data_IF_754814642300
#
_entry.id   IF_754814642300
#
_cell.length_a   1.000
_cell.length_b   1.000
_cell.length_c   1.000
_cell.angle_alpha   90.00
_cell.angle_beta   90.00
_cell.angle_gamma   90.00
#
_symmetry.space_group_name_H-M   'P 1'
#
loop_
_entity.id
_entity.type
_entity.pdbx_description
1 polymer ?
#
# COMPACT_ATOMS: atom_id res chain seq x y z
N UNK A 1 11.34 -18.91 -0.39
CA UNK A 1 10.24 -17.59 -0.45
C UNK A 1 9.46 -17.99 0.92
N UNK A 2 8.69 -17.44 1.25
CA UNK A 2 7.37 -17.26 2.13
C UNK A 2 6.09 -16.82 2.00
N UNK A 3 5.12 -17.70 2.07
CA UNK A 3 3.10 -17.24 2.30
C UNK A 3 3.09 -16.82 3.23
N UNK A 4 2.18 -16.23 3.71
CA UNK A 4 1.66 -16.25 5.04
C UNK A 4 0.07 -15.93 5.09
N UNK A 5 -0.42 -16.35 6.11
CA UNK A 5 -1.58 -16.33 6.37
C UNK A 5 -1.97 -15.04 6.30
N UNK A 6 -3.46 -14.85 5.65
CA UNK A 6 -3.87 -13.81 5.56
C UNK A 6 -4.71 -13.45 7.15
N UNK A 7 -4.48 -12.34 7.08
CA UNK A 7 -5.34 -11.66 8.45
C UNK A 7 -6.69 -11.16 7.79
N UNK A 8 -7.81 -11.74 8.04
CA UNK A 8 -9.05 -10.78 7.34
C UNK A 8 -9.53 -9.68 8.68
N UNK A 9 -9.80 -8.73 8.36
CA UNK A 9 -10.26 -7.73 9.30
C UNK A 9 -11.55 -7.42 8.45
N UNK A 10 -12.61 -7.74 9.21
CA UNK A 10 -14.36 -7.12 8.29
C UNK A 10 -14.63 -5.84 9.69
N UNK A 11 -15.05 -4.83 8.73
CA UNK A 11 -15.34 -3.57 9.25
C UNK A 11 -16.19 -2.69 8.69
N UNK A 12 -17.27 -1.97 9.15
CA UNK A 12 -18.06 -0.87 8.77
C UNK A 12 -18.68 -0.93 7.25
N UNK A 13 -17.37 -0.40 6.83
CA UNK A 13 -17.35 -0.36 5.27
C UNK A 13 -17.22 -1.09 4.30
N UNK A 14 -16.54 -2.51 4.90
CA UNK A 14 -16.03 -3.58 3.55
C UNK A 14 -15.74 -4.75 4.52
N UNK A 15 -14.17 -4.94 3.98
CA UNK A 15 -13.27 -5.56 4.02
C UNK A 15 -11.78 -5.51 3.87
N UNK A 16 -10.85 -5.75 4.74
CA UNK A 16 -9.18 -6.20 4.72
C UNK A 16 -8.87 -7.37 4.51
N UNK A 17 -7.77 -8.05 3.37
CA UNK A 17 -6.95 -8.77 4.01
C UNK A 17 -5.33 -8.45 3.86
N UNK A 18 -5.16 -8.55 5.16
CA UNK A 18 -3.77 -8.07 5.34
C UNK A 18 -3.16 -9.44 4.81
N UNK A 19 -2.37 -9.31 3.76
CA UNK A 19 -1.82 -10.68 3.54
C UNK A 19 -0.27 -10.39 3.77
N UNK A 20 0.33 -9.56 4.18
CA UNK A 20 1.68 -9.09 4.60
C UNK A 20 1.60 -7.88 5.81
N UNK A 21 1.87 -8.24 7.13
CA UNK A 21 2.06 -7.30 8.30
C UNK A 21 3.05 -7.58 9.14
N UNK A 22 3.50 -6.73 9.47
CA UNK A 22 4.90 -6.49 10.54
C UNK A 22 4.21 -5.64 12.03
N UNK A 23 3.42 -5.29 11.57
CA UNK A 23 2.27 -4.90 12.66
C UNK A 23 2.29 -5.51 13.96
N UNK A 24 2.94 -5.00 15.03
CA UNK A 24 3.02 -5.76 16.81
C UNK A 24 1.45 -5.91 16.48
N UNK A 25 1.10 -7.28 17.42
CA UNK A 25 -0.35 -8.09 17.52
C UNK A 25 -0.71 -8.28 15.92
N UNK A 26 -0.47 -8.03 15.32
CA UNK A 26 -0.96 -8.38 13.74
C UNK A 26 0.22 -8.76 13.09
N UNK A 27 1.28 -9.43 13.23
CA UNK A 27 2.17 -10.26 12.61
C UNK A 27 1.90 -11.25 11.60
N UNK A 28 2.16 -11.12 10.46
CA UNK A 28 1.84 -12.24 9.75
C UNK A 28 2.70 -13.55 9.90
N UNK A 29 2.09 -14.71 9.90
CA UNK A 29 2.70 -16.11 10.42
C UNK A 29 3.00 -16.92 8.75
N UNK A 30 3.97 -17.41 8.88
CA UNK A 30 4.12 -18.15 7.92
C UNK A 30 3.26 -19.05 7.43
N UNK A 31 2.66 -19.70 6.10
CA UNK A 31 1.75 -20.20 5.93
C UNK A 31 2.01 -21.97 5.47
N UNK A 32 3.18 -22.16 5.29
CA UNK A 32 3.73 -23.76 5.04
C UNK A 32 5.20 -23.71 4.81
N UNK A 33 5.89 -24.88 4.59
CA UNK A 33 7.27 -25.01 4.12
C UNK A 33 8.04 -25.45 5.64
N UNK A 34 9.37 -24.95 5.49
CA UNK A 34 9.75 -25.06 6.94
C UNK A 34 10.24 -24.32 8.29
N UNK A 35 9.51 -23.02 7.73
CA UNK A 35 9.58 -21.93 8.82
C UNK A 35 7.53 -21.64 9.02
N UNK A 36 7.00 -22.73 8.87
CA UNK A 36 5.60 -22.71 8.74
C UNK A 36 5.09 -22.64 10.11
N UNK A 37 4.27 -21.23 10.91
CA UNK A 37 4.29 -21.00 11.93
C UNK A 37 4.70 -19.71 12.99
N UNK A 38 6.20 -19.64 12.34
CA UNK A 38 6.79 -18.56 12.32
C UNK A 38 6.57 -17.12 11.94
N UNK A 39 6.11 -16.04 12.94
CA UNK A 39 5.88 -14.82 12.89
C UNK A 39 7.15 -14.04 12.03
N UNK A 40 6.99 -12.74 10.76
CA UNK A 40 7.41 -12.48 10.04
C UNK A 40 8.74 -11.57 11.19
N UNK A 41 8.48 -11.23 11.73
CA UNK A 41 8.78 -10.79 12.95
C UNK A 41 10.26 -11.77 13.32
N UNK A 42 10.22 -12.54 13.51
CA UNK A 42 10.84 -13.48 13.68
C UNK A 42 12.18 -14.14 12.69
N UNK A 43 11.45 -14.01 11.34
CA UNK A 43 12.18 -13.84 10.19
C UNK A 43 13.17 -12.57 10.10
N UNK A 44 12.86 -11.63 10.28
CA UNK A 44 13.29 -10.34 9.80
C UNK A 44 12.91 -9.56 11.43
N UNK A 45 13.70 -9.52 12.39
CA UNK A 45 14.13 -9.54 13.35
C UNK A 45 14.06 -7.75 13.88
N UNK A 46 13.00 -7.37 14.44
CA UNK A 46 12.93 -5.63 14.39
C UNK A 46 11.96 -5.42 13.47
N UNK A 47 11.44 -3.98 13.44
CA UNK A 47 10.39 -3.42 12.70
C UNK A 47 10.40 -4.22 11.12
N UNK A 48 9.38 -5.53 11.07
CA UNK A 48 8.86 -5.35 9.37
C UNK A 48 8.25 -3.92 8.91
N UNK A 49 9.01 -3.09 7.59
CA UNK A 49 8.81 -1.70 6.99
C UNK A 49 7.70 -1.84 6.97
N UNK A 50 7.16 -2.61 5.95
CA UNK A 50 5.95 -2.77 5.08
C UNK A 50 5.04 -3.36 5.62
N UNK A 51 3.45 -3.00 5.04
CA UNK A 51 2.33 -3.50 5.51
C UNK A 51 1.53 -3.78 4.02
N UNK A 52 0.84 -5.08 3.44
CA UNK A 52 0.70 -5.16 2.51
C UNK A 52 -0.86 -5.44 2.48
N UNK A 53 -2.36 -4.72 2.22
CA UNK A 53 -3.23 -5.29 2.26
C UNK A 53 -4.03 -5.24 0.95
N UNK A 54 -5.65 -6.25 0.60
CA UNK A 54 -6.40 -6.04 -0.46
C UNK A 54 -7.26 -5.53 0.40
N UNK A 55 -8.20 -4.24 -0.18
CA UNK A 55 -9.33 -3.69 0.60
C UNK A 55 -10.29 -3.40 -0.35
N UNK A 56 -11.79 -4.46 0.35
CA UNK A 56 -12.93 -4.50 -0.89
C UNK A 56 -13.90 -3.50 0.20
N UNK A 57 -13.86 -2.51 -0.58
CA UNK A 57 -14.90 -1.45 0.22
C UNK A 57 -15.97 -1.34 -0.33
N UNK A 58 -17.08 -1.85 0.11
CA UNK A 58 -18.36 -1.80 -0.04
C UNK A 58 -19.70 -0.83 0.15
N UNK A 59 -18.91 0.17 0.84
CA UNK A 59 -19.39 1.40 1.49
C UNK A 59 -17.94 2.38 1.12
N UNK A 60 -18.15 4.06 1.28
CA UNK A 60 -17.03 4.78 2.05
C UNK A 60 -16.44 4.48 3.11
N UNK A 61 -15.16 4.25 2.96
CA UNK A 61 -14.49 4.29 4.40
C UNK A 61 -14.49 5.84 4.99
N UNK A 62 -14.10 5.97 5.94
CA UNK A 62 -13.87 7.17 7.02
C UNK A 62 -13.09 7.77 5.87
N UNK A 63 -12.98 9.44 5.75
CA UNK A 63 -12.52 10.53 5.53
C UNK A 63 -11.20 10.41 6.33
N UNK A 64 -9.75 10.13 6.00
CA UNK A 64 -8.69 10.28 7.42
C UNK A 64 -6.79 11.24 6.61
N UNK A 65 -6.69 11.09 7.40
CA UNK A 65 -4.95 11.57 7.09
C UNK A 65 -4.17 10.52 7.92
N UNK A 66 -2.84 10.78 8.45
CA UNK A 66 -1.44 10.06 8.70
C UNK A 66 -0.59 10.78 8.67
N UNK A 67 -0.07 10.73 10.19
CA UNK A 67 1.23 11.33 10.56
C UNK A 67 2.49 11.01 9.66
N UNK A 68 2.98 11.87 9.41
CA UNK A 68 4.67 11.90 9.15
C UNK A 68 5.37 10.45 10.09
N UNK A 69 6.59 10.30 9.90
CA UNK A 69 7.19 9.80 11.15
C UNK A 69 7.62 10.62 12.10
N UNK A 70 7.99 11.76 12.10
CA UNK A 70 8.03 12.84 13.14
C UNK A 70 7.12 12.97 13.99
N UNK A 71 5.68 13.09 13.29
CA UNK A 71 4.78 13.28 14.43
C UNK A 71 4.37 12.10 15.05
N UNK A 72 4.06 10.75 14.02
CA UNK A 72 4.03 9.52 15.02
C UNK A 72 4.61 8.99 15.94
N UNK A 73 6.23 9.20 15.32
CA UNK A 73 7.24 9.27 16.90
C UNK A 73 7.03 9.55 17.83
N UNK A 74 6.45 10.85 17.49
CA UNK A 74 6.49 11.89 18.90
C UNK A 74 4.46 11.55 19.74
N UNK A 75 4.31 11.08 19.06
CA UNK A 75 2.27 11.23 19.39
C UNK A 75 2.61 9.24 19.92
N UNK A 76 2.88 8.88 19.34
CA UNK A 76 2.55 7.34 19.24
C UNK A 76 3.64 6.32 19.72
N UNK A 77 4.89 6.25 19.42
CA UNK A 77 6.04 5.43 19.26
C UNK A 77 6.42 4.95 17.89
N UNK A 78 5.91 5.21 16.64
CA UNK A 78 5.78 4.37 16.28
C UNK A 78 6.21 4.89 14.53
N UNK A 79 5.94 4.49 13.31
CA UNK A 79 6.55 4.76 11.96
C UNK A 79 4.90 5.57 11.89
N UNK A 80 5.34 6.87 10.46
CA UNK A 80 4.35 7.65 10.02
C UNK A 80 4.11 6.44 8.95
N UNK A 81 2.96 6.81 8.23
CA UNK A 81 2.02 6.39 6.86
C UNK A 81 1.72 6.70 5.85
N UNK A 82 2.97 6.95 4.74
CA UNK A 82 2.89 6.66 3.80
C UNK A 82 2.09 5.67 2.75
N UNK A 83 1.75 5.82 1.92
CA UNK A 83 1.09 4.43 1.23
C UNK A 83 1.01 4.75 -0.16
N UNK A 84 0.36 3.74 -1.17
CA UNK A 84 -0.21 3.77 -2.52
C UNK A 84 -0.80 2.78 -2.74
N UNK A 85 -2.10 2.81 -3.47
CA UNK A 85 -2.82 2.30 -4.02
C UNK A 85 -3.09 1.76 -5.61
N UNK A 86 -3.10 0.63 -5.86
CA UNK A 86 -3.29 -0.11 -7.14
C UNK A 86 -5.18 -0.10 -7.13
N UNK A 87 -5.64 0.51 -7.95
CA UNK A 87 -7.10 0.02 -8.18
C UNK A 87 -7.35 -1.67 -9.33
N UNK A 88 -7.74 -2.28 -8.62
CA UNK A 88 -7.41 -3.75 -9.34
C UNK A 88 -9.32 -3.69 -9.81
N UNK A 89 -10.04 -3.32 -9.22
CA UNK A 89 -11.30 -3.16 -9.88
C UNK A 89 -12.32 -2.11 -9.15
N UNK A 90 -13.20 -1.92 -10.02
CA UNK A 90 -14.04 -0.76 -9.85
C UNK A 90 -15.87 -1.32 -10.08
N UNK A 91 -17.12 -0.80 -8.87
CA UNK A 91 -18.38 -0.50 -9.48
C UNK A 91 -18.17 0.17 -10.38
N UNK A 92 -19.36 0.85 -10.97
CA UNK A 92 -19.97 1.77 -12.05
C UNK A 92 -20.00 3.20 -11.35
N UNK A 93 -19.43 4.09 -11.38
CA UNK A 93 -19.20 5.53 -10.80
C UNK A 93 -18.36 5.34 -9.52
N UNK A 94 -17.80 4.28 -8.79
CA UNK A 94 -16.38 4.08 -7.89
C UNK A 94 -15.53 5.57 -8.19
N UNK A 95 -15.45 6.18 -6.61
CA UNK A 95 -14.61 7.06 -6.72
C UNK A 95 -13.91 7.12 -5.33
N UNK A 96 -12.65 7.65 -5.24
CA UNK A 96 -11.69 8.18 -4.27
C UNK A 96 -11.76 9.13 -3.68
N UNK A 97 -10.90 9.73 -2.41
CA UNK A 97 -10.77 10.95 -2.17
C UNK A 97 -9.41 11.25 -1.90
N UNK A 98 -8.43 12.35 -3.11
CA UNK A 98 -6.64 11.96 -2.80
C UNK A 98 -6.80 13.11 -2.74
N UNK A 99 -6.68 14.62 -1.28
CA UNK A 99 -5.91 15.58 -1.30
C UNK A 99 -7.33 16.94 -1.61
N UNK A 100 -6.81 17.95 -1.34
CA UNK A 100 -7.39 18.90 -1.30
C UNK A 100 -8.33 19.65 -2.91
N UNK A 101 -9.08 20.42 -3.31
CA UNK A 101 -9.44 20.53 -4.82
C UNK A 101 -9.40 22.11 -4.90
N UNK A 102 -9.35 23.26 -3.16
CA UNK A 102 -9.04 24.55 -2.86
C UNK A 102 -8.39 24.54 -1.87
N UNK A 103 -7.54 25.51 -1.75
CA UNK A 103 -6.79 25.55 -0.50
C UNK A 103 -7.58 26.32 0.62
N UNK A 104 -7.25 25.53 1.85
CA UNK A 104 -7.71 26.06 2.77
C UNK A 104 -6.87 26.35 4.28
N UNK A 105 -7.30 27.06 4.89
CA UNK A 105 -6.54 27.06 6.46
C UNK A 105 -6.43 25.85 7.48
N UNK A 106 -5.78 25.86 8.61
CA UNK A 106 -6.00 25.10 9.47
C UNK A 106 -6.94 25.42 10.29
N UNK A 107 -7.76 26.42 10.20
CA UNK A 107 -8.72 27.09 11.23
C UNK A 107 -10.13 26.34 10.25
N UNK A 108 -9.74 26.39 8.45
CA UNK A 108 -11.06 26.60 7.67
C UNK A 108 -11.70 24.95 7.92
N UNK A 109 -10.29 24.44 8.27
CA UNK A 109 -10.58 22.68 8.17
C UNK A 109 -11.28 22.55 9.60
N UNK A 110 -11.03 22.94 10.19
CA UNK A 110 -11.48 22.87 11.90
C UNK A 110 -13.04 23.32 11.82
N UNK A 111 -12.85 24.35 11.75
CA UNK A 111 -14.93 24.90 11.21
C UNK A 111 -15.45 24.07 9.80
N UNK A 112 -14.80 23.72 9.12
CA UNK A 112 -15.60 22.34 7.91
C UNK A 112 -15.98 21.43 8.36
N UNK A 113 -15.08 20.72 9.34
CA UNK A 113 -15.26 19.31 10.18
C UNK A 113 -16.45 19.48 11.34
N UNK A 114 -16.79 20.33 11.89
CA UNK A 114 -17.34 20.65 12.58
C UNK A 114 -18.82 21.32 12.01
N UNK A 115 -18.52 22.04 10.67
CA UNK A 115 -19.80 21.93 10.21
C UNK A 115 -20.40 21.01 9.56
N UNK A 116 -20.06 19.63 9.32
CA UNK A 116 -20.09 18.37 8.49
C UNK A 116 -19.37 18.99 7.38
N UNK A 117 -18.80 19.67 6.28
CA UNK A 117 -18.79 20.51 5.33
C UNK A 117 -17.52 20.06 4.99
N UNK A 118 -16.67 19.12 5.35
CA UNK A 118 -15.25 19.08 5.07
C UNK A 118 -15.51 18.39 3.58
N UNK A 119 -15.75 17.50 3.47
CA UNK A 119 -16.41 17.18 1.60
C UNK A 119 -16.01 18.03 0.49
N UNK A 120 -16.96 19.48 0.97
CA UNK A 120 -16.86 20.64 -0.24
C UNK A 120 -15.93 20.77 -0.33
N UNK A 121 -13.88 20.82 -0.04
CA UNK A 121 -12.90 21.35 -0.10
C UNK A 121 -12.38 20.03 -0.61
N UNK A 122 -12.33 19.02 -0.90
CA UNK A 122 -11.65 17.38 -0.91
C UNK A 122 -11.52 17.06 -2.39
N UNK A 123 -10.93 16.60 -3.19
CA UNK A 123 -10.83 16.44 -4.53
C UNK A 123 -11.30 14.98 -4.37
N UNK A 124 -12.17 14.44 -5.32
CA UNK A 124 -12.78 13.85 -5.53
C UNK A 124 -12.39 12.94 -6.84
N UNK A 125 -12.00 11.88 -7.13
CA UNK A 125 -11.99 11.19 -8.55
C UNK A 125 -12.60 9.70 -8.60
N UNK A 126 -13.24 10.04 -9.45
CA UNK A 126 -13.76 8.54 -10.65
C UNK A 126 -12.50 7.86 -10.87
N UNK A 127 -12.36 6.77 -10.31
CA UNK A 127 -11.50 6.13 -10.89
C UNK A 127 -12.01 4.53 -11.53
N UNK A 128 -10.86 4.13 -12.44
CA UNK A 128 -10.85 2.77 -13.26
C UNK A 128 -9.70 1.62 -12.73
N UNK A 129 -10.63 0.36 -13.31
CA UNK A 129 -9.25 -0.42 -13.13
C UNK A 129 -7.48 -0.08 -13.25
N UNK A 130 -6.53 -0.26 -13.14
CA UNK A 130 -5.69 0.31 -13.24
C UNK A 130 -4.95 1.77 -13.08
N UNK A 131 -6.20 2.58 -11.99
CA UNK A 131 -5.47 3.79 -11.72
C UNK A 131 -4.42 3.86 -10.35
N UNK A 132 -3.43 4.16 -10.08
CA UNK A 132 -2.39 4.26 -9.38
C UNK A 132 -2.78 6.01 -8.53
N UNK A 133 -2.28 5.66 -6.81
CA UNK A 133 -2.83 6.47 -5.84
C UNK A 133 -1.34 6.66 -5.18
N UNK A 134 -0.67 7.54 -5.07
CA UNK A 134 0.34 7.76 -4.04
C UNK A 134 0.12 8.78 -3.07
N UNK A 135 -0.12 8.13 -1.56
CA UNK A 135 -0.89 9.26 -0.37
C UNK A 135 0.34 9.31 0.20
N UNK A 136 1.54 10.34 0.18
CA UNK A 136 2.26 10.62 1.25
C UNK A 136 1.72 10.75 2.49
N UNK A 137 2.21 10.24 3.79
CA UNK A 137 1.88 11.00 4.81
C UNK A 137 1.25 12.69 4.69
N UNK A 138 -0.05 12.99 5.55
CA UNK A 138 -0.06 14.24 5.62
C UNK A 138 -1.68 14.53 4.40
N UNK A 139 -1.67 13.49 3.16
CA UNK A 139 -2.21 13.41 2.33
C UNK A 139 -3.82 13.37 2.84
N UNK A 140 -5.16 13.91 3.05
CA UNK A 140 -6.57 13.49 3.37
C UNK A 140 -6.83 12.59 1.81
N UNK A 141 -7.41 11.79 2.62
CA UNK A 141 -7.82 10.63 1.44
C UNK A 141 -9.28 9.91 1.92
N UNK A 142 -9.37 9.64 1.42
CA UNK A 142 -10.54 8.17 1.69
C UNK A 142 -10.93 7.20 0.25
N UNK A 143 -10.98 5.98 0.59
CA UNK A 143 -11.78 4.98 -0.41
C UNK A 143 -13.16 4.62 -0.49
N UNK A 144 -13.99 5.59 -1.54
CA UNK A 144 -15.03 4.89 -1.83
C UNK A 144 -15.74 4.00 -2.29
N UNK A 145 -17.19 3.48 -1.46
CA UNK A 145 -17.41 2.27 -1.88
C UNK A 145 -17.91 1.84 -3.22
N UNK A 146 -17.34 0.50 -3.88
CA UNK A 146 -17.27 0.23 -4.70
C UNK A 146 -15.72 -0.30 -5.41
N UNK A 147 -14.85 0.25 -4.74
CA UNK A 147 -13.79 0.07 -5.04
C UNK A 147 -12.70 -0.96 -4.87
N UNK A 148 -12.20 -2.00 -5.18
CA UNK A 148 -11.34 -2.95 -4.44
C UNK A 148 -10.14 -2.63 -5.35
N UNK A 149 -9.07 -2.51 -4.19
CA UNK A 149 -7.81 -2.21 -4.30
C UNK A 149 -6.53 -2.90 -3.58
N UNK A 150 -5.26 -3.19 -3.98
CA UNK A 150 -4.41 -3.65 -3.25
C UNK A 150 -3.55 -2.48 -2.42
N UNK A 151 -3.04 -2.32 -1.72
CA UNK A 151 -2.82 -1.25 -0.71
C UNK A 151 -1.30 -1.32 -0.15
N UNK A 152 0.12 -0.81 -0.79
CA UNK A 152 1.55 -1.03 0.17
C UNK A 152 1.45 0.04 1.22
N UNK A 153 2.20 -0.18 1.90
CA UNK A 153 1.93 1.09 2.89
C UNK A 153 3.34 0.66 3.76
N UNK A 154 3.62 2.15 4.57
CA UNK A 154 4.48 1.66 5.79
C UNK A 154 4.13 0.67 7.09
N UNK A 155 4.88 0.11 7.55
CA UNK A 155 4.39 -0.43 8.77
C UNK A 155 3.78 0.70 9.78
N UNK A 156 2.56 0.58 9.93
CA UNK A 156 1.86 1.53 10.92
C UNK A 156 0.57 1.52 10.58
N UNK A 157 -0.65 1.99 11.84
CA UNK A 157 -1.76 1.32 11.60
C UNK A 157 -2.81 2.81 12.38
N UNK A 158 -1.78 3.73 12.54
CA UNK A 158 -2.17 5.05 12.88
C UNK A 158 -3.25 5.91 12.19
N UNK A 159 -4.09 6.06 11.93
CA UNK A 159 -5.41 6.55 11.68
C UNK A 159 -6.00 8.15 12.19
N UNK A 160 -5.44 9.70 11.94
CA UNK A 160 -6.46 10.56 11.91
C UNK A 160 -7.62 10.09 11.82
N UNK A 161 -8.99 9.85 12.17
CA UNK A 161 -10.15 9.76 11.14
C UNK A 161 -10.80 11.70 11.51
N UNK A 162 -10.86 12.24 10.16
CA UNK A 162 -11.42 13.21 9.99
C UNK A 162 -13.05 13.07 9.77
N UNK A 163 -13.58 12.61 9.19
CA UNK A 163 -14.84 12.14 8.89
C UNK A 163 -15.73 10.83 8.88
N UNK A 164 -16.60 10.53 9.43
CA UNK A 164 -17.18 8.91 9.09
C UNK A 164 -18.72 9.09 8.83
N UNK A 165 -18.97 10.05 7.79
CA UNK A 165 -20.63 10.17 7.29
C UNK A 165 -21.51 9.84 8.55
N UNK A 166 -21.18 9.97 9.84
CA UNK A 166 -22.34 10.25 11.02
C UNK A 166 -23.03 8.73 11.21
N UNK A 167 -22.00 7.73 10.72
CA UNK A 167 -22.82 5.93 10.54
C UNK A 167 -22.21 5.57 12.07
N UNK A 168 -22.98 5.02 12.62
CA UNK A 168 -22.37 3.93 13.86
C UNK A 168 -21.20 2.63 13.51
N UNK A 169 -20.48 2.49 13.99
CA UNK A 169 -19.09 1.85 14.24
C UNK A 169 -19.87 0.12 14.65
N UNK A 170 -19.15 -0.55 14.46
CA UNK A 170 -19.82 -1.85 14.81
C UNK A 170 -20.39 -2.18 16.11
N UNK A 171 -19.84 -1.72 16.79
CA UNK A 171 -20.19 -1.43 18.36
C UNK A 171 -21.61 -0.82 18.39
N UNK A 172 -22.14 -0.15 17.40
CA UNK A 172 -23.59 0.89 17.33
C UNK A 172 -23.23 1.93 17.39
N UNK A 173 -21.27 2.35 18.09
CA UNK A 173 -21.69 3.70 18.12
C UNK A 173 -20.61 4.91 17.44
N UNK A 174 -20.68 5.72 17.19
CA UNK A 174 -20.14 6.69 16.39
C UNK A 174 -18.85 5.82 16.32
N UNK A 175 -17.42 6.34 15.59
CA UNK A 175 -16.04 5.87 15.96
C UNK A 175 -15.80 7.69 16.10
N UNK A 176 -14.79 7.34 17.03
CA UNK A 176 -13.99 8.50 17.21
C UNK A 176 -13.23 9.66 16.10
N UNK A 177 -13.62 10.63 16.09
CA UNK A 177 -12.90 11.70 15.04
C UNK A 177 -11.20 12.21 15.88
N UNK A 178 -10.48 12.20 15.13
CA UNK A 178 -9.58 12.93 15.31
C UNK A 178 -8.91 14.11 14.62
N UNK A 179 -10.19 15.51 15.19
CA UNK A 179 -10.13 16.81 14.67
C UNK A 179 -8.70 17.70 14.38
N UNK A 180 -8.57 17.47 15.73
CA UNK A 180 -6.96 18.43 16.38
C UNK A 180 -5.93 17.18 15.83
N UNK A 181 -5.61 16.28 16.23
CA UNK A 181 -4.43 15.50 15.26
C UNK A 181 -4.31 15.58 14.09
N UNK A 182 -5.35 15.80 13.59
CA UNK A 182 -5.03 15.90 12.38
C UNK A 182 -5.18 17.17 11.57
N UNK A 183 -5.54 18.21 11.89
CA UNK A 183 -4.82 19.43 11.51
C UNK A 183 -3.63 19.62 11.85
N UNK A 184 -2.90 19.07 12.88
CA UNK A 184 -1.49 19.17 12.49
C UNK A 184 -0.70 18.44 11.34
N UNK A 185 -1.55 16.90 10.96
CA UNK A 185 -0.65 16.13 10.09
C UNK A 185 -1.30 16.44 8.60
N UNK A 186 -1.75 17.03 8.62
CA UNK A 186 -2.66 17.25 7.13
C UNK A 186 -1.62 18.59 5.90
N UNK A 187 -1.42 17.95 4.88
CA UNK A 187 -0.60 18.47 4.04
C UNK A 187 -1.76 19.48 3.05
N UNK A 188 -1.67 20.77 3.46
CA UNK A 188 -3.18 21.74 3.20
C UNK A 188 -2.62 22.43 1.80
N UNK A 189 -1.24 21.96 1.37
CA UNK A 189 -1.49 21.92 0.08
C UNK A 189 -2.29 21.53 -1.27
N UNK A 190 -2.39 22.32 -2.17
CA UNK A 190 -3.51 21.93 -3.38
C UNK A 190 -2.37 21.85 -4.92
N UNK A 191 -2.75 20.59 -5.07
CA UNK A 191 -2.03 20.17 -6.28
C UNK A 191 -2.42 19.98 -7.47
N UNK A 192 -2.26 19.88 -8.75
CA UNK A 192 -2.42 19.88 -10.12
C UNK A 192 -3.33 18.74 -10.35
N UNK A 193 -2.52 17.33 -9.96
CA UNK A 193 -3.10 16.06 -9.93
C UNK A 193 -2.28 15.28 -8.75
N UNK A 194 -3.17 14.72 -8.67
CA UNK A 194 -3.36 13.40 -7.31
C UNK A 194 -2.91 12.12 -7.91
N UNK A 195 -3.57 11.60 -9.44
CA UNK A 195 -2.93 10.38 -9.83
C UNK A 195 -1.25 10.06 -9.83
N UNK A 196 -1.25 9.14 -9.93
CA UNK A 196 0.23 9.03 -10.22
C UNK A 196 0.31 8.44 -12.02
N UNK A 197 0.71 8.96 -12.96
CA UNK A 197 0.40 8.60 -14.09
C UNK A 197 1.61 7.97 -14.98
N UNK A 198 1.32 7.27 -15.14
CA UNK A 198 2.27 6.17 -15.91
C UNK A 198 1.83 5.43 -17.10
N UNK A 199 2.36 4.86 -17.63
CA UNK A 199 2.31 4.19 -19.03
C UNK A 199 2.34 2.73 -18.81
N UNK A 200 1.09 2.53 -19.25
CA UNK A 200 1.45 0.63 -18.79
C UNK A 200 1.85 0.10 -20.13
N UNK A 201 2.63 -0.87 -19.82
CA UNK A 201 3.67 -1.68 -20.83
C UNK A 201 3.42 -3.31 -20.80
N UNK A 202 3.09 -3.57 -21.91
CA UNK A 202 3.11 -5.05 -21.88
C UNK A 202 4.46 -5.87 -21.88
N UNK A 203 4.86 -7.16 -21.20
CA UNK A 203 5.88 -7.79 -21.07
C UNK A 203 7.09 -6.67 -20.99
N UNK A 204 7.22 -5.85 -19.77
CA UNK A 204 7.83 -5.21 -19.57
C UNK A 204 7.85 -4.42 -18.10
N UNK A 205 8.59 -4.22 -17.33
CA UNK A 205 8.63 -3.50 -15.54
C UNK A 205 7.55 -1.88 -15.98
N UNK A 206 7.20 -1.57 -14.94
CA UNK A 206 6.63 0.11 -15.10
C UNK A 206 6.81 0.33 -13.65
N UNK A 207 7.67 1.02 -13.27
CA UNK A 207 7.67 2.00 -12.05
C UNK A 207 6.45 2.44 -11.89
N UNK A 208 5.53 2.56 -10.91
CA UNK A 208 4.58 2.68 -10.02
C UNK A 208 4.84 4.07 -9.60
N UNK A 209 5.22 3.68 -8.53
CA UNK A 209 6.02 4.41 -7.16
C UNK A 209 7.19 4.15 -6.62
N UNK A 210 8.12 5.57 -6.46
CA UNK A 210 8.99 5.54 -5.43
C UNK A 210 8.91 6.46 -4.81
N UNK A 211 9.20 6.52 -3.68
CA UNK A 211 9.60 6.97 -2.50
C UNK A 211 10.81 6.81 -1.60
N UNK A 212 10.58 7.25 -0.28
CA UNK A 212 11.54 7.59 0.58
C UNK A 212 11.50 5.50 1.16
N UNK A 213 10.38 5.07 1.12
CA UNK A 213 10.12 4.14 2.21
C UNK A 213 9.81 2.33 1.35
N UNK A 214 9.62 2.96 -0.28
CA UNK A 214 9.15 1.64 -0.84
C UNK A 214 9.61 2.19 -2.49
N UNK A 215 9.75 1.30 -2.97
CA UNK A 215 9.39 1.32 -4.62
C UNK A 215 8.36 0.18 -5.15
N UNK A 216 7.61 0.74 -6.10
CA UNK A 216 6.59 -0.30 -6.06
C UNK A 216 6.80 -0.27 -8.12
N UNK A 217 7.23 -1.76 -8.53
CA UNK A 217 6.75 -1.79 -9.72
C UNK A 217 5.81 -2.36 -10.08
N UNK A 218 4.90 -2.49 -11.63
CA UNK A 218 4.34 -3.55 -12.20
C UNK A 218 4.46 -4.07 -13.30
N UNK A 219 4.08 -5.27 -13.43
CA UNK A 219 4.35 -6.45 -14.53
C UNK A 219 2.91 -6.76 -15.25
N UNK A 220 2.72 -6.48 -16.24
CA UNK A 220 1.39 -7.41 -17.31
C UNK A 220 2.36 -7.95 -17.95
N UNK A 221 1.97 -9.24 -17.81
CA UNK A 221 2.98 -10.47 -18.77
C UNK A 221 2.08 -11.28 -19.25
N UNK A 222 1.98 -11.28 -20.72
CA UNK A 222 1.68 -12.12 -21.79
C UNK A 222 1.23 -13.71 -21.31
N UNK A 223 0.52 -14.52 -22.04
CA UNK A 223 0.32 -15.73 -21.28
C UNK A 223 1.81 -16.37 -22.28
N UNK A 224 2.55 -17.45 -21.34
CA UNK A 224 3.57 -17.77 -22.07
C UNK A 224 3.37 -18.34 -23.19
N UNK A 225 3.92 -17.83 -24.17
CA UNK A 225 3.78 -18.98 -25.14
C UNK A 225 4.79 -19.53 -25.58
N UNK A 226 6.13 -19.17 -24.85
CA UNK A 226 7.36 -19.64 -24.87
C UNK A 226 8.60 -19.37 -24.21
N UNK A 227 8.20 -18.42 -22.91
CA UNK A 227 9.10 -17.30 -22.58
C UNK A 227 8.66 -17.42 -21.22
N UNK A 228 9.60 -18.19 -20.20
CA UNK A 228 10.15 -17.36 -18.37
C UNK A 228 10.62 -15.88 -18.84
N UNK A 229 10.19 -14.73 -18.21
CA UNK A 229 10.32 -13.49 -18.05
C UNK A 229 10.78 -13.09 -17.04
N UNK A 230 12.46 -13.16 -17.19
CA UNK A 230 13.70 -13.22 -15.63
C UNK A 230 13.20 -11.69 -15.47
N UNK A 231 12.83 -11.17 -14.74
CA UNK A 231 13.50 -9.81 -14.20
C UNK A 231 15.13 -9.96 -14.06
N UNK A 232 15.36 -8.71 -14.57
CA UNK A 232 17.19 -8.19 -14.88
C UNK A 232 17.78 -8.22 -13.44
N UNK A 233 18.81 -9.18 -13.50
CA UNK A 233 19.40 -10.01 -12.26
C UNK A 233 19.45 -9.09 -10.87
N UNK A 234 20.76 -9.02 -10.14
CA UNK A 234 20.59 -8.72 -8.86
C UNK A 234 20.72 -7.39 -8.54
N UNK A 235 20.44 -6.18 -9.82
CA UNK A 235 19.70 -5.03 -9.49
C UNK A 235 18.51 -5.15 -9.07
N UNK A 236 17.52 -5.56 -9.13
CA UNK A 236 16.62 -5.75 -7.67
C UNK A 236 16.73 -5.71 -6.55
N UNK A 237 17.91 -6.41 -6.13
CA UNK A 237 18.60 -6.42 -4.61
C UNK A 237 19.51 -5.48 -4.45
N UNK A 238 19.82 -4.92 -5.27
CA UNK A 238 21.00 -3.66 -5.48
C UNK A 238 20.39 -2.52 -5.34
N UNK A 239 20.23 -2.05 -4.23
CA UNK A 239 20.12 -0.69 -3.75
C UNK A 239 21.05 0.61 -4.57
N UNK A 240 21.45 0.42 -5.77
CA UNK A 240 22.88 1.44 -6.40
C UNK A 240 21.64 2.65 -6.84
N UNK A 241 21.49 3.47 -5.88
CA UNK A 241 21.50 4.84 -6.22
C UNK A 241 21.44 5.67 -5.01
N UNK A 242 23.25 5.58 -4.91
CA UNK A 242 23.64 6.29 -3.65
C UNK A 242 24.21 7.88 -4.98
N UNK A 243 23.20 8.69 -4.41
CA UNK A 243 22.93 10.09 -4.62
C UNK A 243 23.27 10.61 -3.65
N UNK A 244 24.31 11.09 -3.49
CA UNK A 244 24.44 12.05 -2.11
C UNK A 244 24.14 13.52 -2.00
N UNK A 245 22.82 13.39 -1.45
CA UNK A 245 22.49 14.59 -1.22
C UNK A 245 22.80 15.31 0.38
N UNK A 246 23.29 16.69 0.23
CA UNK A 246 24.15 17.56 1.41
C UNK A 246 22.94 17.62 2.29
N UNK A 247 21.90 17.00 2.91
CA UNK A 247 21.37 17.48 4.19
C UNK A 247 21.17 15.99 5.24
N UNK A 248 21.56 16.18 6.58
CA UNK A 248 22.04 15.20 7.12
C UNK A 248 20.70 14.93 8.15
N UNK A 249 20.56 13.37 7.34
CA UNK A 249 19.42 12.52 8.24
C UNK A 249 20.18 11.38 7.69
N UNK A 250 20.66 10.61 7.86
CA UNK A 250 21.62 9.33 7.34
C UNK A 250 20.06 8.27 7.49
N UNK A 251 19.02 7.96 7.34
CA UNK A 251 18.59 7.15 7.26
C UNK A 251 19.55 5.73 6.44
N UNK A 252 19.91 4.33 6.81
CA UNK A 252 20.60 3.30 5.89
C UNK A 252 19.51 3.34 4.99
N UNK A 253 20.20 3.41 3.58
CA UNK A 253 19.30 3.02 2.07
C UNK A 253 20.26 1.70 2.49
N UNK A 254 19.97 0.72 3.36
CA UNK A 254 20.29 -0.75 3.11
C UNK A 254 19.72 -1.55 2.03
N UNK A 255 20.50 -1.79 1.07
CA UNK A 255 20.27 -3.03 0.05
C UNK A 255 18.63 -3.84 0.28
N UNK A 256 17.76 -3.69 -0.24
CA UNK A 256 16.68 -4.69 0.33
C UNK A 256 16.50 -5.88 0.32
N UNK A 257 16.97 -6.39 1.84
CA UNK A 257 16.93 -7.49 1.93
C UNK A 257 16.03 -8.81 1.48
N UNK A 258 14.95 -8.04 0.96
CA UNK A 258 13.73 -9.19 0.25
C UNK A 258 13.06 -8.39 -0.92
N UNK A 259 12.33 -9.13 -1.25
CA UNK A 259 11.06 -8.67 -2.31
C UNK A 259 9.73 -8.81 -2.18
N UNK A 260 9.26 -8.32 -2.04
CA UNK A 260 7.78 -8.97 -2.09
C UNK A 260 6.80 -8.52 -3.58
N UNK A 261 6.44 -9.53 -4.05
CA UNK A 261 5.39 -10.15 -4.92
C UNK A 261 4.21 -10.11 -4.53
N UNK A 262 3.27 -9.63 -5.57
CA UNK A 262 1.69 -8.85 -4.75
C UNK A 262 1.47 -9.69 -6.66
N UNK A 263 0.10 -10.49 -6.13
CA UNK A 263 -0.63 -10.94 -7.60
C UNK A 263 -2.22 -10.26 -7.44
N UNK A 264 -2.19 -10.07 -8.48
CA UNK A 264 -2.92 -8.55 -8.69
C UNK A 264 -4.64 -9.61 -10.17
N UNK A 265 -3.71 -9.84 -10.97
CA UNK A 265 -4.98 -10.69 -11.85
C UNK A 265 -3.84 -12.00 -13.23
N UNK A 266 -4.74 -12.84 -12.94
CA UNK A 266 -4.37 -13.94 -13.88
C UNK A 266 -3.43 -14.99 -12.92
N UNK A 267 -2.69 -15.75 -13.33
CA UNK A 267 -1.66 -16.94 -12.20
C UNK A 267 -0.78 -16.99 -12.95
N UNK A 268 0.29 -17.19 -12.15
CA UNK A 268 1.45 -17.86 -12.77
C UNK A 268 2.56 -18.20 -11.69
N UNK A 269 3.73 -19.30 -11.76
CA UNK A 269 4.94 -19.33 -10.93
C UNK A 269 5.94 -18.30 -11.28
N UNK A 270 6.31 -18.58 -9.49
CA UNK A 270 7.62 -17.57 -9.45
C UNK A 270 8.85 -18.22 -9.12
N UNK A 271 9.58 -18.27 -9.81
CA UNK A 271 11.07 -19.13 -8.91
C UNK A 271 12.26 -18.24 -8.88
N UNK A 272 12.61 -18.82 -7.84
CA UNK A 272 14.34 -18.59 -7.60
C UNK A 272 15.32 -19.62 -7.75
N UNK A 273 16.20 -19.18 -7.63
CA UNK A 273 17.73 -20.46 -7.69
C UNK A 273 17.09 -21.79 -6.57
N UNK A 274 16.54 -20.93 -5.63
CA UNK A 274 16.61 -22.23 -4.30
C UNK A 274 14.76 -23.04 -4.82
N UNK A 275 13.77 -22.07 -5.09
CA UNK A 275 12.62 -22.57 -4.82
C UNK A 275 11.51 -21.82 -5.70
N UNK A 276 10.20 -22.84 -5.72
CA UNK A 276 9.51 -21.88 -6.69
C UNK A 276 7.97 -22.17 -5.78
N UNK A 277 7.10 -21.21 -6.50
CA UNK A 277 5.98 -21.10 -5.45
C UNK A 277 4.51 -20.87 -6.69
N UNK A 278 3.41 -21.23 -6.69
CA UNK A 278 2.58 -20.08 -7.46
C UNK A 278 2.22 -18.82 -6.97
N UNK A 279 1.69 -17.81 -8.42
CA UNK A 279 1.19 -17.06 -7.16
C UNK A 279 -0.38 -17.12 -8.12
N UNK A 280 -1.32 -16.34 -7.12
CA UNK A 280 -2.89 -15.81 -7.82
C UNK A 280 -3.42 -14.56 -7.38
N UNK A 281 -4.18 -14.14 -8.06
CA UNK A 281 -4.68 -12.98 -6.92
C UNK A 281 -5.19 -12.85 -5.55
N UNK A 282 -4.92 -11.87 -5.06
CA UNK A 282 -4.54 -11.66 -3.72
C UNK A 282 -3.94 -12.25 -2.54
N UNK A 283 -2.94 -12.66 -3.32
CA UNK A 283 -1.38 -12.87 -2.77
C UNK A 283 -0.36 -12.52 -2.52
N UNK A 284 0.02 -12.45 -1.39
CA UNK A 284 1.80 -11.88 -1.10
C UNK A 284 2.52 -13.00 -1.30
N UNK A 285 3.79 -13.00 -1.61
CA UNK A 285 5.21 -13.62 -1.58
C UNK A 285 6.28 -13.41 -1.18
N UNK A 286 6.69 -13.29 -0.42
CA UNK A 286 7.73 -12.19 0.09
C UNK A 286 9.21 -13.17 -0.12
N UNK A 287 10.62 -13.27 -0.99
CA UNK A 287 11.13 -13.23 -1.34
C UNK A 287 12.48 -12.81 -1.36
N UNK A 288 13.74 -13.68 0.39
CA UNK A 288 14.47 -13.40 0.76
C UNK A 288 15.74 -13.00 -0.50
N UNK A 289 16.32 -11.52 -0.87
CA UNK A 289 17.53 -11.39 -1.72
C UNK A 289 18.40 -13.05 -1.67
N UNK A 290 18.56 -13.74 -0.27
CA UNK A 290 19.07 -14.43 -0.51
C UNK A 290 19.06 -16.06 -1.68
N UNK A 291 17.96 -15.99 -2.31
CA UNK A 291 17.22 -16.92 -2.97
C UNK A 291 17.87 -16.71 -4.19
N UNK A 292 18.40 -14.95 -4.42
CA UNK A 292 18.78 -15.36 -5.77
C UNK A 292 17.52 -14.29 -6.67
N UNK A 293 18.36 -14.58 -8.08
CA UNK A 293 17.17 -13.72 -9.18
C UNK A 293 15.97 -14.45 -9.45
N UNK A 294 14.86 -13.66 -9.67
CA UNK A 294 13.39 -13.88 -9.62
C UNK A 294 13.12 -13.77 -10.77
N UNK A 295 11.96 -14.87 -11.23
CA UNK A 295 11.25 -14.88 -13.26
C UNK A 295 9.93 -15.17 -12.73
N UNK A 296 9.14 -14.47 -13.17
CA UNK A 296 8.03 -14.88 -13.41
C UNK A 296 7.67 -15.93 -14.96
N UNK A 297 7.13 -16.80 -14.45
CA UNK A 297 5.95 -17.83 -15.71
C UNK A 297 4.78 -17.94 -15.46
N UNK A 298 4.28 -16.70 -16.88
CA UNK A 298 2.80 -16.54 -16.43
C UNK A 298 1.87 -18.24 -17.07
N UNK A 299 0.69 -18.01 -16.34
CA UNK A 299 0.41 -18.90 -16.79
C UNK A 299 -0.98 -18.91 -17.95
N UNK A 300 -2.19 -19.49 -18.93
CA UNK A 300 -2.17 -19.49 -19.81
C UNK A 300 -3.54 -18.03 -20.01
N UNK A 301 -3.71 -17.60 -18.60
CA UNK A 301 -4.39 -16.03 -18.86
C UNK A 301 -3.50 -15.09 -18.54
N UNK A 302 -2.44 -15.40 -19.15
CA UNK A 302 -1.81 -14.29 -18.04
C UNK A 302 -0.91 -13.87 -16.99
N UNK A 303 0.07 -13.15 -16.29
CA UNK A 303 -0.11 -13.04 -15.05
C UNK A 303 0.31 -11.32 -15.05
N UNK A 304 -0.75 -10.84 -14.15
CA UNK A 304 -0.46 -9.38 -13.68
C UNK A 304 -0.38 -9.06 -12.35
N UNK A 305 0.87 -8.90 -11.74
CA UNK A 305 1.84 -8.32 -10.60
C UNK A 305 1.91 -7.17 -10.48
N UNK A 306 2.49 -6.41 -8.96
CA UNK A 306 3.23 -5.66 -8.24
C UNK A 306 4.62 -6.26 -7.67
N UNK A 307 5.89 -5.69 -7.86
CA UNK A 307 6.55 -5.93 -6.90
C UNK A 307 7.06 -4.96 -6.13
N UNK A 308 7.48 -5.02 -4.92
CA UNK A 308 7.54 -3.56 -3.78
C UNK A 308 8.83 -4.35 -2.83
N UNK A 309 9.53 -3.40 -2.52
CA UNK A 309 10.44 -3.08 -2.11
C UNK A 309 10.72 -2.16 -1.10
N UNK A 310 11.54 -2.05 -0.04
CA UNK A 310 12.12 -0.68 0.78
C UNK A 310 13.13 0.53 0.53
#
# INVERSE_FOLDING_TARGET
>A
MYKFKPILKTLVWGTESWVLSGVPGSESVVAEGPEAGKKITELYPGTFPLLIKFIDARRDLSIQVHPDNELAAKRHGCSGKSEMWYVIGTEPGAKLISGLKEAITPDDYVRLVEENRITEVLAEHTVAPGDVFFLPSGRIHAIGGGCFLAEVQQTSDITYRIYDYNRPGLDGKPRQLHTQEAKDAIDYQVYPEYRTLYEPKRDAPVELVRCPYFTTTLYDLSPAADGVFQTGGPELFSGQVCRKTNSGSAFPSAASDFLIVIGLAGSGVIRTEKDETTLTPGEAVLIPASDGPVSFEPGPDGLRLMTTHP
#
